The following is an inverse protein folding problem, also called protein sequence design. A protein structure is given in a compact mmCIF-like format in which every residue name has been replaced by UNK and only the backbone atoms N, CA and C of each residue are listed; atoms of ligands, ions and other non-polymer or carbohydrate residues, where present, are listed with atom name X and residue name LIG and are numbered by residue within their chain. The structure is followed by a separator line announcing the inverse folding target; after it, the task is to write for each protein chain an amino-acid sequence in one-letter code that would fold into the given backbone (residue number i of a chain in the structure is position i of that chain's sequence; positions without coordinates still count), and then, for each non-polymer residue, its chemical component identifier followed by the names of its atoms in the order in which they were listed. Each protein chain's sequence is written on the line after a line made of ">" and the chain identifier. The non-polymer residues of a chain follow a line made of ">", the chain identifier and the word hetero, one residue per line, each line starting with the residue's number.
data_IF_121818631110
#
_entry.id   IF_121818631110
#
_cell.length_a   1.000
_cell.length_b   1.000
_cell.length_c   1.000
_cell.angle_alpha   90.00
_cell.angle_beta   90.00
_cell.angle_gamma   90.00
#
_symmetry.space_group_name_H-M   'P 1'
#
loop_
_entity.id
_entity.type
_entity.pdbx_description
1 polymer ?
#
# COMPACT_ATOMS: atom_id res chain seq x y z
N UNK A 1 -19.58 7.58 5.14
CA UNK A 1 -19.45 6.45 5.55
C UNK A 1 -17.63 6.58 6.87
N UNK A 2 -18.02 5.76 8.00
CA UNK A 2 -16.81 5.64 8.86
C UNK A 2 -15.21 5.77 8.27
N UNK A 3 -15.20 5.38 6.93
CA UNK A 3 -13.52 5.76 6.46
C UNK A 3 -13.40 6.98 6.17
N UNK A 4 -13.98 7.75 5.93
CA UNK A 4 -14.02 8.66 5.29
C UNK A 4 -14.17 9.86 6.63
N UNK A 5 -14.75 9.30 7.32
CA UNK A 5 -14.41 10.34 9.05
C UNK A 5 -12.94 9.99 9.46
N UNK A 6 -12.71 8.75 9.21
CA UNK A 6 -11.36 8.10 10.07
C UNK A 6 -10.17 8.63 9.03
N UNK A 7 -10.57 8.59 7.81
CA UNK A 7 -9.33 9.40 7.05
C UNK A 7 -9.11 11.36 7.25
N UNK A 8 -10.51 11.48 7.73
CA UNK A 8 -10.28 13.07 7.83
C UNK A 8 -9.57 13.21 9.41
N UNK A 9 -9.85 12.42 10.05
CA UNK A 9 -8.89 12.75 11.47
C UNK A 9 -7.65 12.07 11.47
N UNK A 10 -7.11 10.94 10.70
CA UNK A 10 -5.63 10.47 10.36
C UNK A 10 -4.88 11.03 9.72
N UNK A 11 -5.67 11.86 7.91
CA UNK A 11 -4.64 12.45 6.98
C UNK A 11 -4.48 11.82 6.16
N UNK A 12 -4.54 10.62 6.43
CA UNK A 12 -3.91 9.46 4.79
C UNK A 12 -3.91 9.78 3.84
N UNK A 13 -4.97 10.15 3.26
CA UNK A 13 -4.86 10.32 2.05
C UNK A 13 -3.62 11.24 1.27
N UNK A 14 -4.33 12.71 2.51
CA UNK A 14 -3.21 13.55 2.09
C UNK A 14 -1.79 13.26 2.11
N UNK A 15 -1.18 12.35 3.28
CA UNK A 15 -0.21 12.02 3.25
C UNK A 15 0.65 11.30 1.92
N UNK A 16 -0.84 10.59 1.74
CA UNK A 16 -0.49 9.58 0.36
C UNK A 16 0.11 10.33 -0.75
N UNK A 17 -1.10 10.82 -1.08
CA UNK A 17 -0.95 12.27 -2.08
C UNK A 17 0.58 13.12 -1.94
N UNK A 18 0.84 13.60 -1.06
CA UNK A 18 1.81 14.39 -0.99
C UNK A 18 3.22 13.32 -1.28
N UNK A 19 3.30 12.44 -1.07
CA UNK A 19 4.18 11.38 -1.64
C UNK A 19 4.63 11.19 -2.68
N UNK A 20 3.30 11.66 -3.74
CA UNK A 20 3.34 11.31 -5.33
C UNK A 20 3.88 12.20 -6.25
N UNK A 21 4.99 12.09 -6.68
CA UNK A 21 5.24 13.39 -7.89
C UNK A 21 4.60 12.92 -8.93
N UNK A 22 3.41 14.50 -9.10
CA UNK A 22 2.24 13.78 -10.36
C UNK A 22 3.33 14.70 -11.45
N UNK A 23 3.44 13.52 -12.34
CA UNK A 23 4.12 13.60 -13.59
C UNK A 23 3.21 13.57 -15.25
N UNK A 24 2.54 13.97 -14.78
CA UNK A 24 0.95 13.63 -15.51
C UNK A 24 0.88 15.21 -16.06
N UNK A 25 0.81 15.19 -17.16
CA UNK A 25 0.82 16.53 -18.31
C UNK A 25 -0.51 17.05 -18.23
N UNK A 26 -0.70 18.21 -17.56
CA UNK A 26 -1.52 19.13 -17.07
C UNK A 26 -2.67 19.39 -17.53
N UNK A 27 -2.65 19.43 -18.91
CA UNK A 27 -3.97 19.35 -20.44
C UNK A 27 -4.63 17.71 -19.78
N UNK A 28 -3.76 16.92 -19.41
CA UNK A 28 -4.59 15.23 -19.63
C UNK A 28 -5.19 14.93 -18.42
N UNK A 29 -5.33 15.80 -16.60
CA UNK A 29 -5.43 15.81 -15.46
C UNK A 29 -7.10 16.61 -15.72
N UNK A 30 -7.96 15.36 -15.73
CA UNK A 30 -9.32 15.71 -15.04
C UNK A 30 -10.13 15.39 -13.44
N UNK A 31 -9.10 14.93 -13.41
CA UNK A 31 -9.33 14.99 -11.65
C UNK A 31 -7.66 14.73 -10.87
N UNK A 32 -7.22 15.59 -9.63
CA UNK A 32 -6.93 15.80 -8.76
C UNK A 32 -6.22 14.12 -8.59
N UNK A 33 -4.48 13.93 -8.29
CA UNK A 33 -3.86 12.75 -7.56
C UNK A 33 -4.99 12.47 -6.36
N UNK A 34 -5.25 13.93 -5.69
CA UNK A 34 -5.85 12.86 -4.31
C UNK A 34 -7.47 12.54 -4.16
N UNK A 35 -8.53 12.51 -5.46
CA UNK A 35 -9.46 12.61 -5.44
C UNK A 35 -9.03 11.09 -6.37
N UNK A 36 -8.63 10.54 -6.91
CA UNK A 36 -8.16 9.48 -7.48
C UNK A 36 -7.73 8.66 -6.51
N UNK A 37 -6.78 8.52 -5.69
CA UNK A 37 -6.49 8.00 -4.66
C UNK A 37 -7.89 7.51 -3.39
N UNK A 38 -8.96 8.55 -3.11
CA UNK A 38 -9.62 8.59 -2.58
C UNK A 38 -10.33 7.46 -2.82
N UNK A 39 -10.73 8.01 -4.29
CA UNK A 39 -11.89 6.70 -5.11
C UNK A 39 -11.07 5.51 -4.83
N UNK A 40 -9.81 5.01 -5.10
CA UNK A 40 -9.14 3.72 -5.17
C UNK A 40 -9.31 3.27 -3.91
N UNK A 41 -8.65 4.27 -2.93
CA UNK A 41 -8.43 3.49 -1.44
C UNK A 41 -10.21 3.56 -1.13
N UNK A 42 -10.92 3.93 -0.90
CA UNK A 42 -12.16 3.58 -0.74
C UNK A 42 -13.09 2.40 -1.37
N UNK A 43 -12.85 2.38 -2.49
CA UNK A 43 -13.45 1.00 -3.85
C UNK A 43 -12.96 0.19 -3.02
N UNK A 44 -11.33 -0.37 -2.86
CA UNK A 44 -10.91 -1.00 -1.93
C UNK A 44 -11.68 -1.75 -1.04
N UNK A 45 -11.36 -0.82 -0.02
CA UNK A 45 -12.31 -0.84 1.50
C UNK A 45 -13.50 -1.20 1.26
N UNK A 46 -14.42 -0.75 0.21
CA UNK A 46 -15.28 -1.30 0.17
C UNK A 46 -15.44 -2.37 -0.84
N UNK A 47 -14.80 -3.31 -1.18
CA UNK A 47 -14.36 -4.77 -1.99
C UNK A 47 -14.62 -4.54 -2.86
N UNK A 48 -14.86 -3.61 -3.94
CA UNK A 48 -14.72 -3.46 -5.33
C UNK A 48 -12.88 -3.37 -5.93
N UNK A 49 -12.47 -4.94 -5.73
CA UNK A 49 -10.89 -4.73 -6.29
C UNK A 49 -11.00 -4.51 -7.68
N UNK A 50 -11.55 -4.53 -8.32
CA UNK A 50 -10.69 -4.76 -9.87
C UNK A 50 -10.48 -3.44 -10.04
N UNK A 51 -9.07 -3.09 -10.81
CA UNK A 51 -8.47 -2.07 -10.50
C UNK A 51 -7.50 -1.87 -12.19
N UNK A 52 -8.51 -1.73 -12.90
CA UNK A 52 -8.15 -1.76 -14.48
C UNK A 52 -8.27 -0.09 -14.74
N UNK A 53 -8.88 0.77 -13.96
CA UNK A 53 -8.22 2.19 -14.29
C UNK A 53 -7.52 3.09 -13.55
N UNK A 54 -6.53 2.31 -12.84
CA UNK A 54 -5.45 3.19 -12.29
C UNK A 54 -4.03 3.06 -12.53
N UNK A 55 -3.46 2.87 -13.82
CA UNK A 55 -2.57 2.34 -14.11
C UNK A 55 -0.90 3.12 -14.23
N UNK A 56 -1.25 4.92 -13.24
CA UNK A 56 -0.57 5.56 -13.62
C UNK A 56 0.90 6.02 -12.61
N UNK A 57 1.15 5.08 -11.34
CA UNK A 57 2.01 4.59 -10.32
C UNK A 57 3.33 4.18 -10.35
N UNK A 58 4.30 4.56 -10.39
CA UNK A 58 5.72 4.33 -10.79
C UNK A 58 6.19 3.80 -9.52
N UNK A 59 7.43 2.72 -9.80
CA UNK A 59 7.96 2.26 -8.43
C UNK A 59 8.36 3.62 -7.58
N UNK A 60 8.96 4.05 -7.73
CA UNK A 60 9.35 6.08 -6.96
C UNK A 60 8.05 5.90 -6.12
N UNK A 61 7.24 5.71 -6.94
CA UNK A 61 5.63 6.42 -5.76
C UNK A 61 5.45 5.51 -4.93
N UNK A 62 5.49 4.30 -5.11
CA UNK A 62 4.94 3.00 -4.46
C UNK A 62 6.29 3.23 -2.96
N UNK A 63 7.41 3.61 -3.65
CA UNK A 63 8.23 3.83 -2.21
C UNK A 63 8.23 4.71 -1.90
N UNK A 64 7.76 6.11 -2.30
CA UNK A 64 7.64 7.33 -1.31
C UNK A 64 5.97 7.12 -0.28
N UNK A 65 5.45 6.50 -1.12
CA UNK A 65 3.92 5.95 -0.24
C UNK A 65 4.70 4.99 1.13
N UNK A 66 5.11 4.13 0.86
CA UNK A 66 5.67 2.90 1.79
C UNK A 66 6.15 3.67 2.92
N UNK A 67 7.10 5.14 3.02
CA UNK A 67 7.77 5.91 3.62
C UNK A 67 6.81 6.70 4.56
N UNK A 68 5.94 7.11 3.44
CA UNK A 68 4.56 7.72 4.40
C UNK A 68 3.92 6.84 4.91
N UNK A 69 3.45 6.27 4.83
CA UNK A 69 3.10 5.17 5.94
C UNK A 69 4.00 5.35 6.76
N UNK A 70 5.27 5.03 7.04
CA UNK A 70 6.32 4.97 8.33
C UNK A 70 6.12 6.39 8.88
N UNK A 71 5.88 7.09 8.41
CA UNK A 71 5.64 9.20 9.21
C UNK A 71 4.46 8.68 9.60
N UNK A 72 3.70 8.37 9.07
CA UNK A 72 2.03 8.35 9.44
C UNK A 72 2.17 7.34 11.34
N UNK A 73 2.77 6.34 11.23
CA UNK A 73 3.16 5.58 12.09
C UNK A 73 3.87 6.44 13.23
N UNK A 74 4.90 6.44 12.73
CA UNK A 74 5.73 7.18 13.88
C UNK A 74 5.19 8.71 14.54
N UNK A 75 4.49 9.52 13.21
CA UNK A 75 2.98 11.01 14.03
C UNK A 75 2.30 9.95 14.92
N UNK A 76 2.03 8.98 15.13
CA UNK A 76 0.88 8.03 15.98
C UNK A 76 1.56 8.28 17.48
N UNK A 77 3.11 8.51 18.10
CA UNK A 77 3.48 8.17 19.10
C UNK A 77 3.79 9.82 19.59
N UNK A 78 3.39 10.04 20.68
CA UNK A 78 3.32 11.25 21.38
C UNK A 78 4.80 11.33 21.87
N UNK A 79 5.51 10.57 22.19
CA UNK A 79 6.91 10.25 22.32
C UNK A 79 7.78 9.23 21.94
N UNK A 80 8.95 8.98 21.81
CA UNK A 80 9.81 8.11 21.35
C UNK A 80 9.99 6.88 21.60
N UNK A 81 9.30 5.68 21.64
CA UNK A 81 9.25 4.37 22.44
C UNK A 81 10.93 3.89 23.01
N UNK A 82 10.92 3.11 23.91
CA UNK A 82 12.06 2.65 24.62
C UNK A 82 12.43 1.36 23.89
N UNK A 83 11.07 0.75 22.81
CA UNK A 83 11.57 -0.96 22.10
C UNK A 83 10.44 -0.64 21.08
N UNK A 84 10.46 -0.87 19.86
CA UNK A 84 9.53 -1.47 19.04
C UNK A 84 9.48 -3.00 18.68
N UNK A 85 8.70 -3.62 18.81
CA UNK A 85 8.81 -5.13 18.02
C UNK A 85 7.75 -4.92 16.77
N UNK A 86 8.53 -5.41 15.59
CA UNK A 86 8.07 -5.95 14.46
C UNK A 86 7.65 -6.59 13.93
N UNK A 87 6.60 -7.15 13.47
CA UNK A 87 6.24 -8.56 12.62
C UNK A 87 6.11 -8.18 11.14
N UNK A 88 6.37 -8.88 10.70
CA UNK A 88 6.98 -9.22 8.99
C UNK A 88 5.89 -9.82 8.03
N UNK A 89 4.99 -10.08 7.92
CA UNK A 89 4.17 -10.85 7.11
C UNK A 89 3.80 -10.83 5.80
N UNK A 90 3.36 -11.67 5.15
CA UNK A 90 3.11 -11.70 3.14
C UNK A 90 1.43 -11.94 3.25
N UNK A 91 1.19 -11.46 2.99
CA UNK A 91 -0.25 -11.69 2.59
C UNK A 91 -0.52 -12.00 0.92
N UNK A 92 -1.44 -13.14 0.70
CA UNK A 92 -1.69 -13.36 -0.72
C UNK A 92 -2.93 -12.22 -1.15
N UNK A 93 -2.41 -11.38 -2.43
CA UNK A 93 -3.55 -11.21 -2.93
C UNK A 93 -3.66 -11.51 -4.47
N UNK A 94 -4.78 -12.06 -4.69
CA UNK A 94 -4.96 -12.04 -6.11
C UNK A 94 -4.81 -11.05 -6.96
N UNK A 95 -4.67 -11.63 -8.18
CA UNK A 95 -4.76 -10.67 -9.38
C UNK A 95 -5.54 -10.98 -10.79
N UNK A 96 -6.39 -10.17 -11.34
CA UNK A 96 -6.99 -10.81 -12.07
C UNK A 96 -6.86 -9.86 -13.62
N UNK A 97 -6.65 -10.50 -14.67
CA UNK A 97 -6.12 -10.20 -16.17
C UNK A 97 -4.65 -10.47 -16.22
N UNK A 98 -4.17 -8.83 -17.11
CA UNK A 98 -2.80 -8.81 -16.90
C UNK A 98 -2.11 -8.13 -16.90
N UNK A 99 -2.22 -7.91 -14.70
CA UNK A 99 -1.30 -6.99 -14.20
C UNK A 99 0.23 -6.91 -13.77
N UNK A 100 0.83 -6.18 -14.09
CA UNK A 100 2.32 -5.88 -14.19
C UNK A 100 2.75 -6.58 -12.61
N UNK A 101 3.67 -7.27 -12.79
CA UNK A 101 4.51 -7.99 -11.56
C UNK A 101 3.40 -9.18 -10.88
N UNK A 102 2.39 -9.13 -11.78
CA UNK A 102 1.68 -10.88 -10.91
C UNK A 102 1.75 -11.73 -11.82
N UNK A 103 2.49 -12.88 -10.66
CA UNK A 103 2.90 -14.10 -11.31
C UNK A 103 2.07 -15.17 -10.60
N UNK A 104 2.40 -16.62 -11.85
CA UNK A 104 1.64 -17.55 -10.36
C UNK A 104 2.41 -18.14 -9.22
N UNK A 105 1.85 -17.94 -8.53
CA UNK A 105 2.16 -18.86 -7.12
C UNK A 105 1.48 -20.29 -6.71
N UNK A 106 2.75 -21.27 -7.10
CA UNK A 106 2.59 -22.47 -6.56
C UNK A 106 1.65 -22.56 -5.34
N UNK A 107 1.90 -21.92 -4.01
CA UNK A 107 1.76 -22.30 -2.57
C UNK A 107 0.12 -21.89 -2.43
N UNK A 108 0.04 -20.74 -3.54
CA UNK A 108 -1.56 -20.53 -3.17
C UNK A 108 -2.64 -20.91 -4.65
N UNK A 109 -1.93 -21.18 -5.84
CA UNK A 109 -2.40 -21.65 -6.95
C UNK A 109 -2.99 -20.78 -7.51
N UNK A 110 -2.70 -19.52 -7.56
CA UNK A 110 -3.62 -18.29 -8.88
C UNK A 110 -2.30 -17.69 -8.81
N UNK A 111 -2.40 -16.63 -9.62
CA UNK A 111 -1.97 -15.48 -9.89
C UNK A 111 -1.94 -14.60 -8.80
N UNK A 112 -1.31 -13.90 -8.23
CA UNK A 112 -1.08 -13.21 -7.11
C UNK A 112 0.11 -12.11 -6.70
N UNK A 113 -0.49 -11.09 -6.21
CA UNK A 113 0.99 -10.41 -5.68
C UNK A 113 1.47 -11.07 -4.08
N UNK A 114 2.31 -10.46 -3.80
CA UNK A 114 2.71 -11.16 -2.05
C UNK A 114 3.39 -9.79 -1.37
N UNK A 115 1.85 -8.86 -1.28
CA UNK A 115 3.07 -7.91 -0.31
C UNK A 115 3.10 -8.06 0.74
N UNK A 116 4.80 -7.52 1.09
CA UNK A 116 4.96 -7.77 2.27
C UNK A 116 4.56 -6.25 3.16
N UNK A 117 3.76 -6.36 4.61
CA UNK A 117 3.27 -5.81 5.06
C UNK A 117 3.97 -5.39 6.75
N UNK A 118 4.15 -5.00 7.40
CA UNK A 118 5.19 -4.62 8.49
C UNK A 118 3.97 -4.24 9.24
N UNK A 119 3.87 -4.76 10.77
CA UNK A 119 2.89 -4.36 11.58
C UNK A 119 3.94 -4.22 12.98
N UNK A 120 3.59 -3.00 13.58
CA UNK A 120 3.44 -3.06 15.36
C UNK A 120 3.16 -4.14 16.23
N UNK A 121 4.07 -4.76 17.14
CA UNK A 121 3.07 -6.01 17.16
C UNK A 121 2.08 -6.12 18.21
N UNK A 122 2.54 -4.82 19.29
CA UNK A 122 1.75 -4.59 20.16
C UNK A 122 0.00 -3.82 20.19
N UNK A 123 0.03 -2.85 19.38
CA UNK A 123 -0.93 -2.14 18.71
C UNK A 123 -1.57 -2.71 17.72
N UNK A 124 -0.75 -3.67 17.27
CA UNK A 124 -1.47 -3.91 15.47
C UNK A 124 -0.94 -2.97 14.26
N UNK A 125 -0.60 -1.92 14.72
CA UNK A 125 -0.66 -0.65 14.05
C UNK A 125 0.41 -0.76 12.45
N UNK A 126 -0.17 -0.47 11.18
CA UNK A 126 0.54 -0.71 10.34
C UNK A 126 2.02 0.24 10.34
N UNK A 127 3.07 -0.11 9.99
CA UNK A 127 4.33 0.34 9.89
C UNK A 127 4.40 1.05 8.52
N UNK A 128 4.28 0.04 7.52
CA UNK A 128 4.46 0.31 6.06
C UNK A 128 4.12 -1.04 5.34
N UNK A 129 3.91 -0.71 3.92
CA UNK A 129 3.43 -2.09 3.40
C UNK A 129 4.37 -1.64 2.03
N UNK A 130 5.07 -2.79 1.70
CA UNK A 130 5.76 -3.11 -0.08
C UNK A 130 4.82 -4.01 -0.94
N UNK A 131 4.63 -3.92 -2.30
CA UNK A 131 4.32 -4.62 -2.74
C UNK A 131 5.65 -4.88 -3.13
N UNK A 132 5.09 -6.73 -3.63
CA UNK A 132 6.33 -7.18 -3.79
C UNK A 132 5.50 -8.46 -5.20
N UNK A 133 6.30 -9.11 -6.01
CA UNK A 133 5.46 -9.78 -7.06
C UNK A 133 5.35 -11.39 -6.43
N UNK A 134 4.38 -12.01 -7.13
CA UNK A 134 4.01 -12.86 -6.50
C UNK A 134 4.74 -14.12 -6.86
N UNK A 135 6.10 -13.80 -6.64
CA UNK A 135 7.00 -15.00 -6.52
C UNK A 135 7.61 -15.07 -4.83
N UNK A 136 7.96 -16.18 -4.62
CA UNK A 136 8.68 -16.41 -3.83
C UNK A 136 9.79 -15.90 -3.62
N UNK A 137 10.31 -15.06 -2.30
CA UNK A 137 11.61 -14.64 -2.56
C UNK A 137 12.78 -15.47 -2.68
N UNK A 138 13.63 -15.75 -3.55
CA UNK A 138 14.82 -16.53 -3.45
C UNK A 138 16.12 -16.11 -2.32
N UNK A 139 15.77 -16.15 -1.28
CA UNK A 139 16.87 -16.26 -0.42
C UNK A 139 17.51 -17.29 -0.12
N UNK A 140 18.86 -17.93 0.51
CA UNK A 140 19.12 -18.52 1.31
C UNK A 140 18.17 -19.00 2.45
N UNK A 141 17.64 -20.27 2.85
CA UNK A 141 16.68 -20.73 3.83
C UNK A 141 17.41 -20.58 5.06
N UNK A 142 17.68 -19.60 5.98
CA UNK A 142 18.68 -20.23 7.31
C UNK A 142 17.69 -20.99 8.07
N UNK A 143 18.28 -21.86 7.73
CA UNK A 143 17.53 -23.66 9.16
C UNK A 143 17.74 -23.12 10.70
#
# INVERSE_FOLDING_TARGET
>A
MLLAAVDRRIGLIDRLTDAIIDTRHPSYITHPMRDLLTQRVFQIASGYEDGNDANALRRSDIYRMARALVLQFIAGYDCAPAAITLDLDHTDDATYGQQPLSFYNHHYGHPCYLPLLVFEANSGALVTAVLRPGKRPTGPRTR
#
